data_IF_873430956902
#
_entry.id   IF_873430956902
#
_cell.length_a   1.000
_cell.length_b   1.000
_cell.length_c   1.000
_cell.angle_alpha   90.00
_cell.angle_beta   90.00
_cell.angle_gamma   90.00
#
_symmetry.space_group_name_H-M   'P 1'
#
loop_
_entity.id
_entity.type
_entity.pdbx_description
1 polymer ?
#
# COMPACT_ATOMS: atom_id res chain seq x y z
N UNK A 1 4.06 -18.64 -8.42
CA UNK A 1 4.08 -19.34 -9.55
C UNK A 1 4.83 -17.95 -10.04
N UNK A 2 6.49 -18.10 -10.88
CA UNK A 2 7.56 -17.23 -11.03
C UNK A 2 6.91 -16.88 -12.43
N UNK A 3 6.89 -15.20 -12.53
CA UNK A 3 6.63 -14.36 -12.90
C UNK A 3 8.26 -13.52 -13.17
N UNK A 4 8.14 -13.46 -14.41
CA UNK A 4 9.50 -12.50 -14.90
C UNK A 4 8.93 -10.70 -14.93
N UNK A 5 9.82 -10.07 -14.93
CA UNK A 5 9.66 -8.41 -15.51
C UNK A 5 8.16 -8.50 -17.01
N UNK A 6 6.95 -8.06 -17.03
CA UNK A 6 5.88 -8.19 -17.03
C UNK A 6 5.11 -6.95 -17.83
N UNK A 7 5.20 -6.47 -18.83
CA UNK A 7 4.80 -5.21 -19.54
C UNK A 7 3.84 -5.48 -20.43
N UNK A 8 2.41 -4.92 -20.30
CA UNK A 8 1.08 -5.04 -21.11
C UNK A 8 0.76 -3.31 -21.79
N UNK A 9 0.22 -4.00 -22.76
CA UNK A 9 0.06 -2.42 -23.45
C UNK A 9 -1.09 -2.13 -23.07
N UNK A 10 -1.84 -2.81 -22.11
CA UNK A 10 -3.23 -2.66 -21.67
C UNK A 10 -3.39 -3.50 -19.93
N UNK A 11 -3.91 -4.31 -20.23
CA UNK A 11 -3.96 -5.14 -19.03
C UNK A 11 -3.47 -6.29 -18.74
N UNK A 12 -2.55 -6.49 -17.40
CA UNK A 12 -1.99 -7.33 -16.68
C UNK A 12 -3.01 -8.49 -16.35
N UNK A 13 -3.27 -9.56 -16.12
CA UNK A 13 -4.35 -10.58 -15.60
C UNK A 13 -3.00 -11.90 -15.36
N UNK A 14 -2.78 -11.84 -14.02
CA UNK A 14 -2.27 -12.77 -13.19
C UNK A 14 -2.84 -13.47 -12.04
N UNK A 15 -3.11 -15.10 -12.07
CA UNK A 15 -3.82 -15.96 -11.18
C UNK A 15 -2.87 -17.05 -10.74
N UNK A 16 -2.70 -17.42 -9.61
CA UNK A 16 -2.31 -18.28 -9.36
C UNK A 16 -2.63 -18.62 -7.82
N UNK A 17 -2.02 -19.95 -6.98
CA UNK A 17 -2.22 -19.83 -5.86
C UNK A 17 -1.25 -19.15 -5.17
N UNK A 18 0.01 -18.97 -5.86
CA UNK A 18 1.20 -17.84 -4.99
C UNK A 18 1.81 -17.13 -6.71
N UNK A 19 2.12 -16.03 -6.24
CA UNK A 19 2.94 -15.10 -7.65
C UNK A 19 4.27 -14.86 -6.82
N UNK A 20 5.54 -15.33 -7.59
CA UNK A 20 6.61 -14.81 -7.26
C UNK A 20 6.82 -13.96 -8.59
N UNK A 21 7.15 -12.38 -8.54
CA UNK A 21 8.07 -11.74 -8.93
C UNK A 21 9.12 -11.55 -9.11
N UNK A 22 9.87 -11.64 -10.33
CA UNK A 22 11.30 -11.62 -10.10
C UNK A 22 11.70 -10.18 -10.89
N UNK A 23 10.80 -9.06 -11.45
CA UNK A 23 10.50 -8.16 -11.57
C UNK A 23 9.54 -7.21 -11.88
N UNK A 24 9.17 -6.00 -12.11
CA UNK A 24 8.17 -5.38 -12.43
C UNK A 24 6.57 -5.40 -13.11
N UNK A 25 5.49 -5.83 -12.59
CA UNK A 25 4.33 -5.69 -13.04
C UNK A 25 4.27 -4.52 -14.08
N UNK A 26 4.36 -3.85 -14.73
CA UNK A 26 3.71 -3.22 -15.48
C UNK A 26 2.77 -2.91 -16.54
N UNK A 27 1.28 -2.39 -16.51
CA UNK A 27 0.36 -2.09 -17.13
C UNK A 27 -0.27 -1.23 -17.70
N UNK A 28 -0.50 -0.63 -18.90
CA UNK A 28 -0.89 0.91 -18.90
C UNK A 28 -2.00 1.31 -18.69
N UNK A 29 -3.31 0.29 -18.12
CA UNK A 29 -4.03 0.47 -17.77
C UNK A 29 -4.58 -0.38 -16.70
N UNK A 30 -4.02 -1.87 -16.38
CA UNK A 30 -5.07 -2.17 -15.15
C UNK A 30 -3.98 -3.32 -15.01
N UNK A 31 -3.21 -3.23 -13.58
CA UNK A 31 -2.74 -4.75 -13.16
C UNK A 31 -3.60 -5.41 -12.13
N UNK A 32 -3.82 -6.55 -12.35
CA UNK A 32 -4.87 -7.14 -11.55
C UNK A 32 -4.17 -8.51 -11.52
N UNK A 33 -3.75 -8.76 -9.82
CA UNK A 33 -2.72 -10.22 -9.68
C UNK A 33 -3.60 -10.85 -8.68
N UNK A 34 -4.07 -11.99 -8.74
CA UNK A 34 -4.90 -12.79 -7.61
C UNK A 34 -3.58 -14.06 -6.77
N UNK A 35 -3.55 -13.94 -5.96
CA UNK A 35 -2.88 -15.20 -5.04
C UNK A 35 -4.18 -15.59 -4.51
N UNK A 36 -4.16 -16.88 -4.51
CA UNK A 36 -5.60 -17.54 -4.04
C UNK A 36 -5.64 -17.64 -2.57
N UNK A 37 -4.70 -18.30 -2.34
CA UNK A 37 -3.77 -18.95 -1.39
C UNK A 37 -2.62 -18.23 -0.25
N UNK A 38 -1.39 -18.17 -0.86
CA UNK A 38 -0.27 -17.11 -0.99
C UNK A 38 -0.55 -15.94 -1.07
N UNK A 39 0.84 -15.51 -1.73
CA UNK A 39 1.10 -14.25 -1.62
C UNK A 39 1.62 -13.86 -2.98
N UNK A 40 1.82 -12.37 -3.19
CA UNK A 40 2.15 -11.94 -4.17
C UNK A 40 3.85 -11.42 -3.59
N UNK A 41 4.41 -12.66 -4.02
CA UNK A 41 6.06 -12.27 -3.17
C UNK A 41 7.54 -11.51 -3.98
N UNK A 42 8.31 -10.93 -3.91
CA UNK A 42 9.22 -10.70 -4.71
C UNK A 42 10.39 -11.37 -3.33
N UNK A 43 11.66 -12.10 -3.68
CA UNK A 43 12.53 -12.16 -3.07
C UNK A 43 13.75 -10.88 -3.46
N UNK A 44 13.30 -9.56 -4.18
CA UNK A 44 13.95 -8.09 -4.09
C UNK A 44 13.19 -7.45 -3.69
N UNK A 45 13.11 -6.04 -4.59
CA UNK A 45 12.04 -4.80 -4.46
C UNK A 45 10.72 -5.54 -5.39
N UNK A 46 9.64 -5.03 -4.61
CA UNK A 46 8.52 -5.47 -5.57
C UNK A 46 7.43 -4.42 -5.80
N UNK A 47 7.56 -4.64 -7.63
CA UNK A 47 6.88 -3.24 -7.85
C UNK A 47 5.71 -3.81 -8.94
N UNK A 48 4.66 -3.03 -8.76
CA UNK A 48 3.29 -2.76 -9.68
C UNK A 48 2.72 -1.72 -10.24
N UNK A 49 2.77 -1.63 -11.31
CA UNK A 49 2.11 -0.14 -11.68
C UNK A 49 0.77 -0.54 -12.74
N UNK A 50 -0.07 0.46 -12.56
CA UNK A 50 -0.65 0.45 -13.86
C UNK A 50 -1.75 1.47 -13.72
N UNK A 51 -2.72 2.31 -14.63
CA UNK A 51 -3.53 3.35 -14.31
C UNK A 51 -4.24 3.07 -12.94
N UNK A 52 -5.01 1.76 -12.92
CA UNK A 52 -5.56 1.48 -11.53
C UNK A 52 -4.51 0.18 -11.17
N UNK A 53 -4.65 -0.42 -10.11
CA UNK A 53 -4.38 -1.63 -9.43
C UNK A 53 -5.00 -2.20 -8.61
N UNK A 54 -4.99 -3.42 -8.63
CA UNK A 54 -5.72 -4.74 -8.00
C UNK A 54 -4.97 -5.66 -7.52
N UNK A 55 -4.59 -5.93 -6.13
CA UNK A 55 -3.74 -7.55 -5.54
C UNK A 55 -4.86 -7.75 -4.67
N UNK A 56 -5.29 -8.87 -4.88
CA UNK A 56 -5.57 -10.27 -4.09
C UNK A 56 -4.93 -11.15 -3.64
N UNK A 57 -5.05 -11.47 -2.82
CA UNK A 57 -3.50 -12.06 -1.32
C UNK A 57 -2.97 -11.26 -1.57
N UNK A 58 -2.13 -11.38 0.40
CA UNK A 58 -0.82 -10.43 0.69
C UNK A 58 -0.02 -10.16 -0.66
N UNK A 59 0.67 -9.01 0.28
CA UNK A 59 2.06 -8.51 -0.91
C UNK A 59 3.06 -8.84 -0.25
N UNK A 60 4.76 -9.80 -0.44
CA UNK A 60 5.08 -9.65 0.27
C UNK A 60 6.66 -9.37 -0.38
N UNK A 61 7.18 -8.15 0.16
CA UNK A 61 8.53 -7.96 -0.38
C UNK A 61 9.48 -8.05 0.55
N UNK A 62 10.86 -8.39 -0.13
CA UNK A 62 11.98 -8.82 0.89
C UNK A 62 12.54 -7.52 1.45
N UNK A 63 12.34 -6.57 0.26
CA UNK A 63 12.83 -5.17 0.33
C UNK A 63 11.89 -4.48 0.37
N UNK A 64 12.01 -3.63 -0.90
CA UNK A 64 10.71 -2.53 -0.91
C UNK A 64 9.46 -3.32 -1.51
N UNK A 65 8.50 -2.30 -1.37
CA UNK A 65 7.50 -2.89 -1.98
C UNK A 65 6.60 -1.69 -2.62
N UNK A 66 7.23 -1.41 -4.17
CA UNK A 66 5.93 0.14 -4.56
C UNK A 66 4.65 -0.42 -5.44
N UNK A 67 4.00 0.24 -5.47
CA UNK A 67 2.57 0.18 -6.27
C UNK A 67 2.25 1.53 -6.85
N UNK A 68 1.78 1.58 -8.06
CA UNK A 68 1.81 2.85 -8.31
C UNK A 68 0.41 2.84 -9.45
N UNK A 69 -0.56 3.36 -9.30
CA UNK A 69 -2.34 3.51 -9.73
C UNK A 69 -2.24 5.16 -10.22
N UNK A 70 -1.36 5.10 -11.47
CA UNK A 70 -1.39 6.59 -12.12
C UNK A 70 -2.45 7.32 -12.32
N UNK A 71 -3.76 7.04 -12.45
CA UNK A 71 -4.75 7.58 -12.76
C UNK A 71 -6.05 7.43 -12.40
N UNK A 72 -5.81 6.12 -11.56
CA UNK A 72 -7.22 5.82 -10.61
C UNK A 72 -6.80 5.02 -9.54
N UNK A 73 -7.82 3.54 -8.66
CA UNK A 73 -7.67 3.45 -7.72
C UNK A 73 -6.68 2.23 -7.46
N UNK A 74 -6.09 1.92 -6.20
CA UNK A 74 -5.19 0.72 -5.99
C UNK A 74 -5.82 0.08 -4.94
N UNK A 75 -6.33 -0.98 -4.79
CA UNK A 75 -6.71 -2.15 -4.27
C UNK A 75 -6.10 -3.21 -3.57
N UNK A 76 -5.59 -3.09 -2.37
CA UNK A 76 -4.40 -4.32 -2.20
C UNK A 76 -5.23 -4.38 -0.52
N UNK A 77 -4.94 -6.58 -0.45
CA UNK A 77 -4.50 -6.93 0.35
C UNK A 77 -3.74 -6.20 1.66
N UNK A 78 -3.29 -7.43 2.53
CA UNK A 78 -2.02 -6.63 3.30
C UNK A 78 -0.94 -6.69 2.54
N UNK A 79 0.23 -5.28 2.81
CA UNK A 79 1.51 -5.31 2.14
C UNK A 79 2.95 -5.27 3.18
N UNK A 80 3.16 -6.50 2.94
CA UNK A 80 4.44 -6.84 4.00
C UNK A 80 6.18 -6.05 3.13
N UNK A 81 6.91 -5.16 3.54
CA UNK A 81 8.09 -4.86 3.11
C UNK A 81 8.93 -5.25 4.26
N UNK A 82 9.74 -6.28 4.21
CA UNK A 82 9.93 -6.97 5.23
C UNK A 82 11.55 -6.59 5.85
N UNK A 83 12.35 -5.79 5.08
CA UNK A 83 13.61 -4.95 5.56
C UNK A 83 13.45 -3.62 4.89
N UNK A 84 12.65 -3.44 3.70
CA UNK A 84 12.73 -2.16 3.22
C UNK A 84 11.66 -1.14 3.50
N UNK A 85 11.10 -0.44 2.64
CA UNK A 85 10.07 0.45 2.32
C UNK A 85 8.88 0.18 1.55
N UNK A 86 7.70 0.61 2.02
CA UNK A 86 6.21 0.43 1.23
C UNK A 86 6.03 1.96 0.64
N UNK A 87 5.81 2.14 -0.41
CA UNK A 87 5.21 3.00 -1.82
C UNK A 87 3.80 2.64 -1.73
N UNK A 88 2.65 2.94 -1.58
CA UNK A 88 1.76 3.01 -2.60
C UNK A 88 0.95 4.32 -2.80
N UNK A 89 1.17 4.55 -4.16
CA UNK A 89 0.56 5.95 -4.56
C UNK A 89 -0.47 5.82 -5.75
N UNK A 90 -1.90 6.28 -5.32
CA UNK A 90 -2.82 6.77 -6.37
C UNK A 90 -3.18 8.05 -6.51
N UNK A 91 -2.64 8.98 -6.51
CA UNK A 91 -2.76 10.25 -6.81
C UNK A 91 -3.75 10.96 -7.13
N UNK A 92 -4.71 10.54 -8.18
CA UNK A 92 -5.62 10.42 -8.44
C UNK A 92 -6.66 9.99 -8.12
N UNK A 93 -6.63 8.64 -7.47
CA UNK A 93 -7.27 7.56 -7.14
C UNK A 93 -7.99 7.42 -5.81
N UNK A 94 -8.07 6.59 -5.18
CA UNK A 94 -8.47 6.42 -3.70
C UNK A 94 -7.91 5.03 -3.47
N UNK A 95 -7.03 4.96 -2.59
CA UNK A 95 -6.39 3.68 -1.53
C UNK A 95 -7.11 3.07 -0.66
N UNK A 96 -7.74 1.33 -1.32
CA UNK A 96 -8.05 0.23 0.19
C UNK A 96 -6.91 -0.51 0.44
N UNK A 97 -6.29 -0.49 1.32
CA UNK A 97 -5.47 -1.23 1.80
C UNK A 97 -5.45 -1.94 3.01
N UNK A 98 -4.88 -3.34 3.01
CA UNK A 98 -5.27 -4.24 4.85
C UNK A 98 -3.87 -3.71 5.29
N UNK A 99 -3.74 -4.04 6.31
CA UNK A 99 -2.59 -4.54 7.11
C UNK A 99 -1.12 -4.01 6.12
N UNK A 100 -0.50 -2.96 6.88
CA UNK A 100 0.67 -2.64 5.83
C UNK A 100 2.11 -2.50 6.97
N UNK A 101 2.82 -3.27 6.47
CA UNK A 101 3.93 -2.96 7.65
C UNK A 101 5.91 -3.10 6.79
N UNK A 102 6.66 -2.33 7.17
CA UNK A 102 7.45 -1.93 6.68
C UNK A 102 8.51 -2.11 7.69
N UNK A 103 9.88 -2.85 7.30
CA UNK A 103 11.18 -3.13 8.33
C UNK A 103 11.85 -1.31 8.15
N UNK A 104 10.94 -0.37 7.23
CA UNK A 104 11.73 1.39 7.57
C UNK A 104 10.40 1.55 7.35
N UNK A 105 10.45 2.55 6.28
CA UNK A 105 9.20 3.28 5.93
C UNK A 105 7.96 3.04 5.28
N UNK A 106 6.51 3.58 5.31
CA UNK A 106 5.31 3.66 5.11
C UNK A 106 5.24 5.00 4.10
N UNK A 107 5.01 5.38 3.38
CA UNK A 107 4.40 6.21 2.54
C UNK A 107 3.64 5.77 1.58
N UNK A 108 2.08 5.95 1.98
CA UNK A 108 0.90 5.97 1.19
C UNK A 108 0.39 7.43 0.64
N UNK A 109 -0.04 7.59 -0.52
CA UNK A 109 -0.78 8.81 -0.78
C UNK A 109 -1.85 9.03 -1.69
N UNK A 110 -2.93 9.50 -1.78
CA UNK A 110 -4.16 8.99 -2.51
C UNK A 110 -5.30 10.59 -2.73
N UNK A 111 -6.46 10.18 -3.08
CA UNK A 111 -6.71 10.88 -3.27
C UNK A 111 -7.60 10.45 -1.40
N UNK A 112 -7.99 9.29 -1.03
CA UNK A 112 -8.53 8.77 0.05
C UNK A 112 -8.09 7.82 0.54
N UNK A 113 -7.95 7.24 1.42
CA UNK A 113 -7.27 6.49 2.55
C UNK A 113 -7.74 5.68 3.00
N UNK A 114 -8.25 4.27 2.86
CA UNK A 114 -9.02 3.06 3.87
C UNK A 114 -8.26 2.38 4.00
N UNK A 115 -7.79 1.88 5.58
CA UNK A 115 -7.25 0.85 5.93
C UNK A 115 -7.91 -0.31 6.83
N UNK A 116 -7.94 -0.85 6.23
CA UNK A 116 -8.42 -2.35 6.53
C UNK A 116 -7.78 -3.14 7.84
N UNK A 117 -6.65 -2.44 8.39
CA UNK A 117 -5.68 -3.10 9.11
C UNK A 117 -4.76 -2.08 9.65
N UNK A 118 -3.82 -2.32 10.71
CA UNK A 118 -2.90 -1.43 11.05
C UNK A 118 -1.46 -0.83 10.57
N UNK A 119 -0.76 0.34 9.86
CA UNK A 119 0.14 1.03 9.06
C UNK A 119 0.82 0.94 10.08
N UNK A 120 2.43 0.34 10.07
CA UNK A 120 2.84 -0.47 10.97
C UNK A 120 4.60 -0.10 10.24
N UNK A 121 5.48 1.05 10.71
CA UNK A 121 6.61 1.52 10.01
C UNK A 121 7.64 1.81 11.41
N UNK A 122 8.58 1.04 11.03
CA UNK A 122 10.02 0.83 12.20
C UNK A 122 10.35 1.99 12.30
N UNK A 123 10.29 2.76 10.80
CA UNK A 123 10.67 4.65 11.05
C UNK A 123 9.54 5.21 10.80
N UNK A 124 9.19 5.51 9.76
CA UNK A 124 8.23 6.68 9.30
C UNK A 124 6.93 5.98 8.55
N UNK A 125 6.07 6.54 8.90
CA UNK A 125 4.62 6.32 8.82
C UNK A 125 3.99 7.78 8.10
N UNK A 126 4.11 7.76 6.84
CA UNK A 126 3.31 9.05 6.04
C UNK A 126 2.19 9.20 4.72
N UNK A 127 1.27 9.02 5.40
CA UNK A 127 -0.14 9.21 4.86
C UNK A 127 -0.82 10.48 4.52
N UNK A 128 -0.98 10.65 3.45
CA UNK A 128 -1.75 11.66 2.81
C UNK A 128 -2.76 11.54 1.69
N UNK A 129 -3.98 11.82 2.36
CA UNK A 129 -5.17 11.88 1.85
C UNK A 129 -5.32 13.39 1.18
N UNK A 130 -5.35 13.33 0.16
CA UNK A 130 -5.40 14.73 -0.26
C UNK A 130 -6.75 15.65 -0.52
N UNK A 131 -8.00 14.31 -0.85
CA UNK A 131 -9.33 14.84 -0.88
C UNK A 131 -9.81 14.60 0.70
N UNK A 132 -10.11 13.35 0.56
CA UNK A 132 -10.95 12.72 1.96
C UNK A 132 -10.18 12.66 2.92
N UNK A 133 -10.43 11.38 3.58
CA UNK A 133 -9.46 11.19 4.58
C UNK A 133 -8.79 9.91 4.63
N UNK A 134 -8.12 9.90 5.97
CA UNK A 134 -6.77 8.17 6.10
C UNK A 134 -8.32 7.85 7.21
N UNK A 135 -8.71 6.71 6.33
CA UNK A 135 -9.71 5.98 7.33
C UNK A 135 -9.50 4.88 7.66
N UNK A 136 -10.25 4.06 8.74
CA UNK A 136 -10.61 3.02 9.18
C UNK A 136 -12.18 2.41 9.26
N UNK A 137 -12.82 1.81 8.61
CA UNK A 137 -14.26 1.01 9.04
C UNK A 137 -14.41 0.20 10.79
N UNK A 138 -12.76 0.14 11.12
CA UNK A 138 -12.45 0.04 12.31
C UNK A 138 -12.12 0.66 13.17
N UNK A 139 -10.93 -0.11 14.24
CA UNK A 139 -9.89 1.20 14.75
C UNK A 139 -8.86 1.55 14.01
N UNK A 140 -8.42 2.53 13.60
CA UNK A 140 -7.70 3.51 12.54
C UNK A 140 -6.50 3.43 13.60
N UNK A 141 -5.45 2.72 13.12
CA UNK A 141 -3.89 2.40 14.29
C UNK A 141 -2.88 2.34 12.61
N UNK A 142 -1.96 3.81 13.53
CA UNK A 142 -0.94 3.91 12.48
C UNK A 142 0.53 4.38 13.08
N UNK A 143 1.48 3.47 13.32
CA UNK A 143 2.76 3.23 14.21
C UNK A 143 3.73 3.66 13.03
N UNK A 144 4.28 4.73 13.84
CA UNK A 144 6.22 4.50 13.50
C UNK A 144 7.25 5.27 14.66
N UNK A 145 8.41 5.47 14.28
CA UNK A 145 9.29 6.28 15.14
C UNK A 145 8.56 7.83 15.11
N UNK A 146 8.62 8.43 13.46
CA UNK A 146 7.77 9.44 13.82
C UNK A 146 6.47 9.28 12.42
N UNK A 147 5.68 9.92 12.82
CA UNK A 147 3.86 9.65 11.99
C UNK A 147 3.37 11.23 11.31
N UNK A 148 3.80 11.13 10.06
CA UNK A 148 2.63 12.60 9.43
C UNK A 148 0.91 11.74 8.58
N UNK A 149 0.32 12.40 9.18
CA UNK A 149 -1.09 12.38 8.56
C UNK A 149 -1.47 13.20 8.25
N UNK A 150 -2.02 13.59 6.59
CA UNK A 150 -2.35 14.47 6.33
C UNK A 150 -3.84 14.28 5.55
N UNK A 151 -4.81 15.43 5.88
CA UNK A 151 -5.98 14.81 5.86
C UNK A 151 -6.71 14.15 7.48
N UNK A 152 -7.96 14.38 7.30
CA UNK A 152 -8.96 13.94 8.43
C UNK A 152 -7.97 12.32 9.00
N UNK A 153 -8.19 12.09 10.28
CA UNK A 153 -7.54 11.14 10.23
C UNK A 153 -8.61 10.08 11.68
N UNK A 154 -9.99 9.20 10.33
CA UNK A 154 -11.10 8.52 11.00
C UNK A 154 -11.30 7.44 11.45
N UNK A 155 -11.09 6.89 12.61
CA UNK A 155 -11.58 5.40 12.66
C UNK A 155 -13.20 5.06 13.57
N UNK A 156 -13.79 4.26 12.44
CA UNK A 156 -14.97 4.01 12.92
C UNK A 156 -15.36 3.59 14.39
N UNK A 157 -13.97 3.36 15.32
CA UNK A 157 -14.63 3.04 16.62
C UNK A 157 -13.62 3.99 17.39
N UNK A 158 -12.27 3.71 17.47
CA UNK A 158 -10.70 4.59 17.87
C UNK A 158 -9.94 5.12 16.67
N UNK A 159 -9.04 5.85 16.54
CA UNK A 159 -8.30 6.44 16.14
C UNK A 159 -6.88 6.72 16.91
N UNK A 160 -5.96 5.95 16.76
CA UNK A 160 -4.65 5.92 17.52
C UNK A 160 -3.49 6.16 16.41
N UNK A 161 -3.13 6.75 17.19
CA UNK A 161 -1.87 7.63 15.98
C UNK A 161 -0.60 7.69 16.91
N UNK A 162 1.06 7.10 16.90
CA UNK A 162 1.63 6.03 17.69
C UNK A 162 3.05 6.89 16.90
N UNK A 163 3.80 7.80 17.34
CA UNK A 163 4.90 7.90 17.02
C UNK A 163 5.94 7.53 18.82
N UNK A 164 7.02 6.40 18.86
CA UNK A 164 7.74 5.87 19.39
C UNK A 164 8.60 6.85 20.02
N UNK A 165 9.28 7.83 18.98
CA UNK A 165 10.73 8.49 18.96
C UNK A 165 10.54 10.10 18.43
N UNK A 166 10.03 10.00 18.07
CA UNK A 166 9.39 11.37 17.11
C UNK A 166 8.01 12.13 17.63
N UNK A 167 7.79 12.80 16.12
CA UNK A 167 6.71 14.12 16.36
C UNK A 167 5.58 12.65 15.60
N UNK A 168 4.78 12.82 16.22
CA UNK A 168 2.96 12.72 15.49
C UNK A 168 2.51 14.05 14.93
N UNK A 169 2.64 14.53 13.53
CA UNK A 169 1.84 15.39 12.78
C UNK A 169 0.65 14.46 12.10
N UNK A 170 -0.56 15.68 12.66
CA UNK A 170 -1.49 15.26 11.86
C UNK A 170 -2.10 16.91 11.59
N UNK A 171 -1.99 17.15 10.04
CA UNK A 171 -2.90 17.99 9.50
C UNK A 171 -3.68 17.66 8.73
N UNK A 172 -4.98 18.25 9.19
CA UNK A 172 -6.27 18.26 8.95
C UNK A 172 -6.42 19.45 8.22
N UNK A 173 -6.49 18.24 6.77
CA UNK A 173 -6.98 19.44 5.17
C UNK A 173 -8.38 19.56 5.60
N UNK A 174 -8.84 20.71 6.02
CA UNK A 174 -10.40 21.38 6.15
C UNK A 174 -10.80 21.47 4.98
#
# INVERSE_FOLDING_TARGET
>A
IDVGATTAGSTITISGQDIDLAGKADATTMAMLTATVGDVSSTGALEIEGSAVTVSGPILAATDATITATSGDATLDAVTATAGAIAINAATGNIDVGATTAGSTITIAGQDIDLAGKADATTTAMLTATVGDVSSTGALEIEGSAVTVSGPALGGTDATITATSGDATLDAVT
#
